data_IF_419341008842
#
_entry.id   IF_419341008842
#
_cell.length_a   1.000
_cell.length_b   1.000
_cell.length_c   1.000
_cell.angle_alpha   90.00
_cell.angle_beta   90.00
_cell.angle_gamma   90.00
#
_symmetry.space_group_name_H-M   'P 1'
#
loop_
_entity.id
_entity.type
_entity.pdbx_description
1 polymer ?
#
# COMPACT_ATOMS: atom_id res chain seq x y z
N UNK A 1 13.70 27.79 -5.06
CA UNK A 1 12.58 27.36 -5.08
C UNK A 1 11.86 27.76 -3.29
N UNK A 2 10.58 27.91 -3.08
CA UNK A 2 10.35 28.84 -1.86
C UNK A 2 10.52 27.38 -0.82
N UNK A 3 10.58 28.44 0.30
CA UNK A 3 11.25 26.93 1.15
C UNK A 3 9.77 25.88 1.82
N UNK A 4 8.68 27.12 2.03
CA UNK A 4 7.06 27.08 2.14
C UNK A 4 6.39 26.38 1.42
N UNK A 5 5.98 26.17 -0.17
CA UNK A 5 6.20 25.25 -1.50
C UNK A 5 6.28 24.21 -1.07
N UNK A 6 8.06 23.74 -0.79
CA UNK A 6 8.29 22.82 -0.71
C UNK A 6 7.76 21.49 0.60
N UNK A 7 7.61 22.74 1.79
CA UNK A 7 7.04 22.21 2.78
C UNK A 7 5.86 21.78 2.51
N UNK A 8 4.82 22.77 2.34
CA UNK A 8 3.19 22.21 1.10
C UNK A 8 3.40 20.97 0.66
N UNK A 9 4.01 21.01 -0.29
CA UNK A 9 4.14 19.35 -1.32
C UNK A 9 4.71 18.74 -0.67
N UNK A 10 5.44 18.09 0.65
CA UNK A 10 5.72 17.37 1.17
C UNK A 10 4.73 17.11 2.12
N UNK A 11 3.89 18.15 2.77
CA UNK A 11 2.53 17.71 3.47
C UNK A 11 1.29 16.93 2.78
N UNK A 12 1.16 17.20 1.03
CA UNK A 12 0.47 17.00 0.63
C UNK A 12 0.92 15.88 0.23
N UNK A 13 2.12 15.44 0.00
CA UNK A 13 2.14 13.96 -0.61
C UNK A 13 2.04 12.81 0.62
N UNK A 14 2.25 13.33 1.33
CA UNK A 14 2.48 12.67 2.58
C UNK A 14 0.80 12.22 2.87
N UNK A 15 -0.05 13.03 2.54
CA UNK A 15 -1.68 12.78 2.55
C UNK A 15 -1.99 11.58 1.77
N UNK A 16 -1.59 11.92 0.46
CA UNK A 16 -2.12 10.94 -0.49
C UNK A 16 -0.84 9.51 -0.15
N UNK A 17 -0.36 9.20 0.78
CA UNK A 17 -0.21 8.15 1.07
C UNK A 17 -0.62 7.68 2.02
N UNK A 18 -1.49 8.80 3.29
CA UNK A 18 -2.44 8.29 3.89
C UNK A 18 -3.63 7.66 3.31
N UNK A 19 -4.36 8.18 2.54
CA UNK A 19 -5.16 8.19 1.96
C UNK A 19 -4.99 6.53 1.44
N UNK A 20 -4.13 6.10 0.76
CA UNK A 20 -3.68 4.96 -0.24
C UNK A 20 -3.99 3.98 1.22
N UNK A 21 -3.50 4.20 2.50
CA UNK A 21 -3.63 3.21 3.78
C UNK A 21 -4.73 2.71 3.72
N UNK A 22 -5.54 4.40 3.95
CA UNK A 22 -7.38 3.78 4.11
C UNK A 22 -8.14 3.32 3.06
N UNK A 23 -7.77 3.39 2.03
CA UNK A 23 -8.57 2.71 0.93
C UNK A 23 -8.15 0.89 1.16
N UNK A 24 -7.13 0.37 1.60
CA UNK A 24 -7.21 -0.80 2.41
C UNK A 24 -7.63 -0.73 3.70
N UNK A 25 -8.14 0.28 4.54
CA UNK A 25 -8.74 0.02 5.54
C UNK A 25 -9.94 0.12 5.71
N UNK A 26 -10.37 0.70 5.09
CA UNK A 26 -11.95 0.82 4.81
C UNK A 26 -12.42 0.09 3.70
N UNK A 27 -11.66 -0.61 3.29
CA UNK A 27 -12.17 -1.55 1.45
C UNK A 27 -12.69 -0.82 0.58
N UNK A 28 -12.36 0.35 0.16
CA UNK A 28 -12.75 1.35 -0.28
C UNK A 28 -11.58 1.98 -1.82
N UNK A 29 -11.89 1.18 -2.93
CA UNK A 29 -11.23 0.74 -3.95
C UNK A 29 -11.27 2.39 -4.90
N UNK A 30 -12.25 3.16 -4.66
CA UNK A 30 -12.49 4.24 -5.05
C UNK A 30 -11.36 5.29 -4.81
N UNK A 31 -10.89 4.92 -3.88
CA UNK A 31 -10.20 6.52 -3.26
C UNK A 31 -8.78 6.20 -4.43
N UNK A 32 -8.63 4.86 -5.18
CA UNK A 32 -7.17 4.99 -5.95
C UNK A 32 -7.55 5.79 -7.34
N UNK A 33 -9.09 5.42 -7.60
CA UNK A 33 -9.64 6.08 -8.84
C UNK A 33 -8.41 7.88 -8.90
N UNK A 34 -8.68 8.41 -7.77
CA UNK A 34 -7.91 10.00 -7.44
C UNK A 34 -6.66 9.70 -7.14
N UNK A 35 -5.61 8.71 -6.54
CA UNK A 35 -4.33 9.06 -6.39
C UNK A 35 -3.25 8.20 -6.82
N UNK A 36 -3.95 7.15 -7.75
CA UNK A 36 -2.99 6.06 -8.11
C UNK A 36 -3.21 7.10 -10.09
N UNK A 37 -2.16 6.81 -10.59
CA UNK A 37 -1.61 7.43 -11.77
C UNK A 37 -2.23 5.68 -12.97
N UNK A 38 -2.51 6.41 -14.06
CA UNK A 38 -2.74 5.58 -15.00
C UNK A 38 -1.25 4.84 -15.23
N UNK A 39 -0.14 5.38 -15.11
CA UNK A 39 1.04 4.80 -15.26
C UNK A 39 1.98 4.34 -14.09
N UNK A 40 0.99 3.78 -13.00
CA UNK A 40 1.37 3.15 -11.77
C UNK A 40 2.04 1.77 -11.84
N UNK A 41 3.15 1.69 -11.45
CA UNK A 41 4.09 0.14 -11.12
C UNK A 41 4.10 0.24 -9.72
N UNK A 42 3.60 -0.91 -9.36
CA UNK A 42 3.96 -1.19 -8.15
C UNK A 42 4.98 -2.64 -8.55
N UNK A 43 5.88 -2.07 -7.74
CA UNK A 43 7.37 -3.12 -8.09
C UNK A 43 7.58 -4.48 -7.52
N UNK A 44 6.76 -4.48 -6.33
CA UNK A 44 6.35 -5.91 -5.51
C UNK A 44 5.46 -6.60 -6.00
N UNK A 45 4.37 -6.11 -6.45
CA UNK A 45 3.39 -6.72 -6.31
C UNK A 45 3.30 -8.33 -7.66
N UNK A 46 4.05 -8.45 -8.18
CA UNK A 46 4.36 -9.38 -8.59
C UNK A 46 5.05 -10.55 -8.47
N UNK A 47 5.41 -10.83 -7.24
CA UNK A 47 6.15 -11.35 -6.48
C UNK A 47 5.10 -12.42 -5.81
N UNK A 48 3.99 -11.80 -5.29
CA UNK A 48 3.02 -12.75 -4.52
C UNK A 48 1.53 -13.19 -5.59
N UNK A 49 1.46 -11.94 -7.11
CA UNK A 49 0.21 -12.55 -7.89
C UNK A 49 0.90 -12.45 -9.17
N UNK A 50 -0.09 -13.56 -10.04
CA UNK A 50 0.35 -13.31 -11.72
C UNK A 50 0.34 -12.29 -12.49
N UNK A 51 -0.08 -11.26 -11.60
CA UNK A 51 -0.67 -9.65 -12.52
C UNK A 51 0.40 -8.61 -12.43
N UNK A 52 0.70 -8.18 -13.22
CA UNK A 52 1.79 -6.67 -13.00
C UNK A 52 1.09 -5.63 -12.16
N UNK A 53 1.22 -5.20 -10.97
CA UNK A 53 0.80 -3.97 -10.64
C UNK A 53 1.24 -2.82 -11.57
N UNK A 54 0.14 -2.90 -12.22
CA UNK A 54 0.11 -1.38 -13.18
C UNK A 54 -1.03 -1.12 -13.28
N UNK A 55 -1.11 0.46 -13.11
CA UNK A 55 -2.25 1.37 -13.40
C UNK A 55 -3.52 1.44 -12.05
N UNK A 56 -3.71 2.07 -12.00
CA UNK A 56 -5.38 1.94 -11.19
C UNK A 56 -5.37 0.32 -10.88
N UNK A 57 -6.11 0.00 -12.05
CA UNK A 57 -6.06 -1.53 -12.48
C UNK A 57 -5.06 -2.45 -11.30
N UNK A 58 -3.99 -2.16 -11.58
CA UNK A 58 -3.21 -3.23 -10.35
C UNK A 58 -3.51 -2.53 -9.15
N UNK A 59 -3.86 -1.39 -8.82
CA UNK A 59 -3.87 -1.11 -6.91
C UNK A 59 -5.44 -2.02 -6.99
N UNK A 60 -6.57 -1.87 -8.10
CA UNK A 60 -7.95 -2.40 -7.25
C UNK A 60 -7.51 -3.59 -7.03
N UNK A 61 -6.86 -4.62 -8.29
CA UNK A 61 -6.55 -6.38 -8.09
C UNK A 61 -5.74 -6.36 -7.30
N UNK A 62 -4.78 -5.79 -6.26
CA UNK A 62 -3.78 -6.36 -5.21
C UNK A 62 -5.31 -6.02 -4.23
N UNK A 63 -5.68 -5.31 -3.96
CA UNK A 63 -7.05 -4.69 -2.49
C UNK A 63 -8.12 -6.26 -3.11
N UNK A 64 -8.40 -6.28 -3.84
CA UNK A 64 -9.43 -7.32 -4.41
C UNK A 64 -8.93 -8.67 -4.02
N UNK A 65 -7.33 -9.42 -4.40
CA UNK A 65 -7.02 -10.00 -3.82
C UNK A 65 -7.01 -10.44 -2.49
N UNK A 66 -6.44 -9.33 -1.77
CA UNK A 66 -6.46 -9.37 -0.28
C UNK A 66 -7.71 -9.34 0.24
N UNK A 67 -8.96 -8.68 -0.13
CA UNK A 67 -9.79 -9.17 0.09
C UNK A 67 -10.89 -10.43 0.01
N UNK A 68 -10.36 -10.98 -0.92
CA UNK A 68 -10.79 -12.76 -1.49
C UNK A 68 -9.74 -13.46 -0.46
N UNK A 69 -8.81 -13.47 0.00
CA UNK A 69 -8.00 -14.43 0.65
C UNK A 69 -7.73 -13.82 1.92
N UNK A 70 -8.66 -12.83 2.56
CA UNK A 70 -8.23 -12.30 3.89
C UNK A 70 -9.92 -11.89 4.45
N UNK A 71 -10.05 -12.84 6.02
CA UNK A 71 -11.26 -12.04 6.69
C UNK A 71 -11.06 -10.95 6.99
N UNK A 72 -9.94 -10.33 7.43
CA UNK A 72 -9.35 -9.23 8.44
C UNK A 72 -7.87 -8.71 7.56
N UNK A 73 -8.37 -7.13 7.19
CA UNK A 73 -7.04 -6.80 7.05
C UNK A 73 -6.79 -5.16 7.34
N UNK A 74 -5.84 -4.77 7.94
CA UNK A 74 -5.89 -3.50 8.36
C UNK A 74 -3.99 -3.16 8.55
N UNK A 75 -3.79 -1.94 8.38
CA UNK A 75 -2.44 -1.08 8.54
C UNK A 75 -2.59 -0.52 9.41
N UNK A 76 -1.31 -0.06 10.38
CA UNK A 76 -1.11 0.94 10.70
C UNK A 76 0.30 1.71 10.01
N UNK A 77 -0.07 3.10 10.09
CA UNK A 77 1.29 3.90 9.51
C UNK A 77 2.42 4.28 11.16
N UNK A 78 3.18 3.60 11.08
CA UNK A 78 3.98 4.54 12.10
C UNK A 78 4.83 5.37 11.85
N UNK A 79 5.39 5.63 10.80
CA UNK A 79 6.35 6.67 10.20
C UNK A 79 5.87 6.48 8.60
N UNK A 80 5.70 7.91 8.66
CA UNK A 80 6.15 8.93 7.49
C UNK A 80 7.14 9.73 6.94
N UNK A 81 8.23 9.77 6.17
CA UNK A 81 9.12 10.13 5.75
C UNK A 81 9.38 11.11 4.42
N UNK A 82 9.22 12.30 5.00
CA UNK A 82 9.57 12.84 2.94
C UNK A 82 10.70 14.13 3.44
N UNK A 83 11.04 14.91 2.72
CA UNK A 83 12.15 15.76 2.59
C UNK A 83 12.23 16.81 1.01
N UNK A 84 11.58 17.66 1.60
CA UNK A 84 12.05 18.72 0.50
C UNK A 84 13.00 18.63 -0.74
N UNK A 85 13.98 18.00 -0.37
CA UNK A 85 15.08 17.42 -0.99
C UNK A 85 14.68 16.47 -2.18
N UNK A 86 13.75 15.38 -1.97
CA UNK A 86 13.21 14.92 -2.94
C UNK A 86 11.91 14.84 -2.68
N UNK A 87 10.86 15.90 -3.55
CA UNK A 87 10.27 16.56 -3.41
C UNK A 87 9.03 15.67 -3.88
N UNK A 88 9.46 14.69 -4.45
CA UNK A 88 8.49 13.05 -5.14
C UNK A 88 8.68 12.39 -4.21
N UNK A 89 8.92 12.19 -3.84
CA UNK A 89 9.12 10.80 -2.60
C UNK A 89 8.88 10.89 -1.41
N UNK A 90 7.92 9.83 -0.90
CA UNK A 90 7.74 9.49 0.59
C UNK A 90 7.88 7.83 1.42
N UNK A 91 9.00 8.29 2.12
CA UNK A 91 9.18 6.76 2.69
C UNK A 91 7.95 6.22 3.43
N UNK A 92 7.69 4.96 4.27
CA UNK A 92 6.73 4.73 5.05
C UNK A 92 7.07 3.64 5.71
N UNK A 93 6.61 3.55 7.03
CA UNK A 93 7.13 2.25 7.70
C UNK A 93 5.58 1.87 8.09
N UNK A 94 5.65 0.80 8.16
CA UNK A 94 3.43 0.89 8.17
C UNK A 94 4.02 -0.90 8.96
N UNK A 95 2.89 -1.02 9.72
CA UNK A 95 2.25 -2.53 10.01
C UNK A 95 0.99 -3.15 9.58
N UNK A 96 0.90 -4.16 9.61
CA UNK A 96 -0.45 -4.96 9.22
C UNK A 96 -0.88 -6.02 9.73
N UNK A 97 -1.74 -6.22 9.86
CA UNK A 97 -2.36 -7.14 10.53
C UNK A 97 -3.62 -8.16 9.64
N UNK A 98 -3.76 -9.12 9.29
CA UNK A 98 -4.37 -9.74 8.88
C UNK A 98 -4.76 -11.10 9.10
N UNK A 99 -6.22 -11.48 8.76
CA UNK A 99 -6.45 -13.07 9.17
C UNK A 99 -6.75 -13.91 8.07
N UNK A 100 -6.28 -14.78 7.09
CA UNK A 100 -6.89 -15.77 6.38
C UNK A 100 -8.09 -16.55 6.61
N UNK A 101 -8.72 -16.29 5.37
CA UNK A 101 -9.79 -16.94 5.17
C UNK A 101 -9.95 -18.37 5.36
N UNK A 102 -11.56 -18.66 5.89
CA UNK A 102 -10.96 -20.58 6.39
C UNK A 102 -11.67 -21.06 4.81
N UNK A 103 -10.73 -21.63 4.05
CA UNK A 103 -10.78 -22.85 3.08
C UNK A 103 -10.04 -24.18 3.49
N UNK A 104 -10.66 -25.03 2.98
CA UNK A 104 -10.24 -26.33 2.84
C UNK A 104 -8.65 -26.84 3.19
N UNK A 105 -7.48 -25.96 3.04
CA UNK A 105 -6.10 -26.23 3.13
C UNK A 105 -5.97 -25.03 4.27
N UNK A 106 -6.89 -24.48 5.22
CA UNK A 106 -6.76 -23.79 6.39
C UNK A 106 -7.77 -24.36 7.40
N UNK A 107 -6.70 -24.78 8.47
CA UNK A 107 -7.67 -24.82 9.55
C UNK A 107 -8.14 -23.63 10.87
N UNK A 108 -8.88 -24.04 11.43
CA UNK A 108 -8.71 -22.90 12.73
C UNK A 108 -7.78 -23.02 13.20
N UNK A 109 -6.64 -23.40 13.68
CA UNK A 109 -5.65 -23.06 14.09
C UNK A 109 -4.33 -22.06 13.17
N UNK A 110 -4.53 -22.47 11.97
CA UNK A 110 -3.92 -21.96 10.60
C UNK A 110 -4.82 -20.43 10.50
N UNK A 111 -6.20 -20.10 10.93
CA UNK A 111 -6.90 -18.82 10.73
C UNK A 111 -6.74 -17.67 12.00
N UNK A 112 -5.30 -17.63 12.34
CA UNK A 112 -5.27 -16.81 13.11
C UNK A 112 -4.43 -15.92 12.95
N UNK A 113 -4.91 -14.49 13.52
CA UNK A 113 -4.62 -12.89 13.14
C UNK A 113 -2.45 -13.39 13.43
N UNK A 114 -2.67 -12.61 12.17
CA UNK A 114 -0.97 -12.48 11.94
C UNK A 114 -0.55 -11.19 12.00
N UNK A 115 0.70 -10.77 12.06
CA UNK A 115 1.02 -9.75 11.84
C UNK A 115 2.39 -9.09 11.00
N UNK A 116 2.34 -8.32 10.52
CA UNK A 116 3.11 -8.22 9.30
C UNK A 116 3.56 -7.21 8.92
N UNK A 117 5.29 -6.43 8.90
CA UNK A 117 5.45 -5.33 8.53
C UNK A 117 6.27 -4.90 7.46
N UNK A 118 6.47 -3.80 6.83
CA UNK A 118 7.26 -3.32 5.75
C UNK A 118 7.56 -1.82 5.86
N UNK A 119 8.41 -1.76 5.05
CA UNK A 119 9.23 -0.57 4.47
C UNK A 119 8.68 -0.10 3.11
N UNK A 120 8.23 0.89 2.96
CA UNK A 120 7.63 1.07 1.34
C UNK A 120 8.50 2.37 0.57
N UNK A 121 8.76 2.89 -0.50
CA UNK A 121 8.96 3.90 -0.90
C UNK A 121 7.78 4.39 -2.35
N UNK A 122 7.11 5.14 -1.84
CA UNK A 122 6.68 6.22 -3.25
C UNK A 122 6.85 7.02 -3.75
N UNK A 123 6.56 7.10 -5.01
CA UNK A 123 7.22 8.33 -5.81
C UNK A 123 5.63 8.76 -6.34
N UNK A 124 5.28 10.02 -6.34
CA UNK A 124 4.69 10.86 -6.29
C UNK A 124 4.73 11.94 -7.44
N UNK A 125 3.75 11.89 -8.48
CA UNK A 125 3.95 13.13 -8.94
C UNK A 125 2.31 13.78 -9.81
N UNK A 126 2.71 14.99 -10.15
CA UNK A 126 1.13 15.88 -10.18
C UNK A 126 0.00 15.07 -9.46
N UNK A 127 0.04 15.07 -8.05
CA UNK A 127 -0.80 14.35 -6.88
C UNK A 127 -1.43 13.30 -7.32
N UNK A 128 -0.15 12.22 -7.82
CA UNK A 128 -0.89 11.19 -7.98
C UNK A 128 0.34 9.99 -7.99
N UNK A 129 -0.07 8.74 -7.50
CA UNK A 129 1.48 8.20 -7.28
C UNK A 129 1.70 6.95 -8.19
N UNK A 130 3.27 7.28 -8.63
CA UNK A 130 3.23 6.84 -10.03
C UNK A 130 4.15 5.44 -9.97
N UNK A 131 4.90 5.68 -9.05
CA UNK A 131 5.43 4.19 -8.54
C UNK A 131 5.83 3.79 -7.20
N UNK A 132 5.63 2.26 -6.48
CA UNK A 132 5.99 1.82 -5.14
C UNK A 132 7.25 1.33 -5.74
N UNK A 133 7.91 0.73 -4.05
CA UNK A 133 9.03 -0.23 -3.74
C UNK A 133 8.21 -0.78 -2.41
N UNK A 134 8.30 -2.23 -2.46
CA UNK A 134 8.38 -2.78 -0.89
C UNK A 134 9.20 -3.43 -0.46
N UNK A 135 9.03 -3.66 0.42
CA UNK A 135 10.12 -4.83 1.53
C UNK A 135 9.21 -5.35 3.06
N UNK A 136 8.92 -6.34 2.71
CA UNK A 136 7.84 -6.75 3.59
C UNK A 136 8.72 -7.75 4.23
N UNK A 137 7.93 -7.82 5.73
CA UNK A 137 8.85 -8.89 6.74
C UNK A 137 7.61 -9.69 6.99
N UNK A 138 7.31 -10.82 6.91
CA UNK A 138 5.96 -11.75 8.03
C UNK A 138 4.48 -12.09 7.35
N UNK A 139 4.83 -11.72 5.67
CA UNK A 139 3.87 -12.45 5.41
C UNK A 139 3.88 -13.88 4.72
N UNK A 140 2.47 -14.47 5.33
CA UNK A 140 2.40 -15.53 5.11
C UNK A 140 2.85 -16.48 3.47
N UNK A 141 3.38 -17.21 3.75
CA UNK A 141 3.61 -17.76 1.96
C UNK A 141 2.77 -19.10 1.49
N UNK A 142 1.60 -18.77 2.87
CA UNK A 142 0.61 -20.12 2.34
C UNK A 142 -1.34 -19.42 1.76
N UNK A 143 -0.67 -18.33 1.54
CA UNK A 143 -2.25 -18.06 1.56
C UNK A 143 -2.72 -17.71 0.12
#
# INVERSE_FOLDING_TARGET
MDTNESISQVEINKGIIQRYFEAYNNKNETIFDEIISPDYIDHGQSAYMDAPGLGVAGAKNDLKYSLDKLDELSYVVEELIASPNYPDLVGAYWKGTLTPKATSAHTQQTMKKINYRGISIYRIQNGKMVETWHVVDGWPSNL
#
